data_IF_617340362293
#
_entry.id   IF_617340362293
#
_cell.length_a   1.000
_cell.length_b   1.000
_cell.length_c   1.000
_cell.angle_alpha   90.00
_cell.angle_beta   90.00
_cell.angle_gamma   90.00
#
_symmetry.space_group_name_H-M   'P 1'
#
loop_
_entity.id
_entity.type
_entity.pdbx_description
1 polymer ?
#
# COMPACT_ATOMS: atom_id res chain seq x y z
N UNK A 1 -61.37 37.26 20.21
CA UNK A 1 -60.07 36.51 19.35
C UNK A 1 -59.09 36.97 20.34
N UNK A 2 -58.65 34.96 20.01
CA UNK A 2 -57.89 34.34 21.63
C UNK A 2 -56.78 34.47 21.67
N UNK A 3 -56.07 35.12 22.58
CA UNK A 3 -54.61 35.00 22.56
C UNK A 3 -53.80 32.97 22.73
N UNK A 4 -54.29 32.48 22.91
CA UNK A 4 -53.78 30.66 23.29
C UNK A 4 -52.90 30.20 22.30
N UNK A 5 -53.25 30.94 20.84
CA UNK A 5 -51.99 30.35 19.53
C UNK A 5 -50.36 31.13 19.64
N UNK A 6 -50.05 31.45 20.80
CA UNK A 6 -48.48 31.70 20.84
C UNK A 6 -47.77 30.79 21.71
N UNK A 7 -47.74 30.25 21.84
CA UNK A 7 -47.15 29.52 23.28
C UNK A 7 -46.85 28.39 22.46
N UNK A 8 -46.98 28.15 21.22
CA UNK A 8 -46.19 26.70 20.41
C UNK A 8 -45.04 26.89 20.05
N UNK A 9 -44.06 27.18 20.38
CA UNK A 9 -42.70 28.33 20.50
C UNK A 9 -41.26 27.98 21.20
N UNK A 10 -41.93 26.35 22.12
CA UNK A 10 -41.07 25.44 22.96
C UNK A 10 -40.65 24.09 22.76
N UNK A 11 -40.53 23.59 21.39
CA UNK A 11 -40.16 22.18 20.86
C UNK A 11 -38.57 22.56 20.47
N UNK A 12 -38.13 21.65 21.39
CA UNK A 12 -37.02 21.00 21.79
C UNK A 12 -36.03 21.00 20.64
N UNK A 13 -35.43 22.11 20.32
CA UNK A 13 -34.38 21.30 19.36
C UNK A 13 -33.13 20.49 19.74
N UNK A 14 -33.24 19.21 19.68
CA UNK A 14 -32.69 18.49 19.90
C UNK A 14 -31.41 18.28 18.96
N UNK A 15 -30.31 18.71 18.79
CA UNK A 15 -29.23 19.02 18.02
C UNK A 15 -28.56 17.67 17.91
N UNK A 16 -29.36 16.69 16.90
CA UNK A 16 -28.50 15.73 16.50
C UNK A 16 -27.29 15.86 15.68
N UNK A 17 -26.00 15.84 16.87
CA UNK A 17 -24.56 15.48 16.47
C UNK A 17 -24.48 14.31 15.66
N UNK A 18 -24.29 14.42 14.31
CA UNK A 18 -23.37 13.45 13.67
C UNK A 18 -22.63 13.69 14.26
N UNK A 19 -22.24 12.26 15.27
CA UNK A 19 -20.73 11.70 15.35
C UNK A 19 -20.39 11.34 13.94
N UNK A 20 -19.52 11.97 13.47
CA UNK A 20 -18.81 11.45 12.24
C UNK A 20 -17.47 10.45 12.40
N UNK A 21 -18.04 9.52 12.33
CA UNK A 21 -16.62 8.34 12.86
C UNK A 21 -16.21 8.66 12.02
N UNK A 22 -14.93 9.44 12.02
CA UNK A 22 -13.49 9.27 11.67
C UNK A 22 -12.84 7.58 11.87
N UNK A 23 -13.33 7.76 9.96
CA UNK A 23 -12.68 6.44 10.07
C UNK A 23 -10.90 6.91 9.80
N UNK A 24 -10.23 6.63 10.55
CA UNK A 24 -8.50 7.07 10.48
C UNK A 24 -8.27 5.80 9.28
N UNK A 25 -8.12 6.34 8.10
CA UNK A 25 -7.06 5.81 7.02
C UNK A 25 -6.26 5.49 7.85
N UNK A 26 -5.99 3.89 8.20
CA UNK A 26 -4.73 3.46 8.98
C UNK A 26 -4.34 3.26 7.55
N UNK A 27 -2.82 3.32 7.43
CA UNK A 27 -1.78 2.70 6.75
C UNK A 27 -1.97 0.92 6.89
N UNK A 28 -2.11 0.80 5.65
CA UNK A 28 -2.16 -0.44 5.68
C UNK A 28 -0.76 -1.37 5.07
N UNK A 29 -0.29 -1.75 5.52
CA UNK A 29 0.81 -2.81 4.96
C UNK A 29 0.45 -3.91 4.14
N UNK A 30 0.45 -4.09 2.86
CA UNK A 30 -0.03 -4.79 1.96
C UNK A 30 1.14 -5.77 1.72
N UNK A 31 0.96 -7.16 1.95
CA UNK A 31 1.92 -8.01 1.41
C UNK A 31 1.67 -8.62 -0.08
N UNK A 32 2.48 -8.73 -0.84
CA UNK A 32 1.82 -9.69 -2.11
C UNK A 32 3.20 -11.16 -2.49
N UNK A 33 2.80 -11.61 -2.61
CA UNK A 33 3.19 -12.62 -3.74
C UNK A 33 3.75 -12.41 -5.16
N UNK A 34 4.99 -12.71 -5.62
CA UNK A 34 5.45 -12.42 -7.07
C UNK A 34 5.95 -13.93 -7.57
N UNK A 35 5.30 -13.84 -8.45
CA UNK A 35 5.77 -15.44 -9.31
C UNK A 35 6.68 -15.04 -10.54
N UNK A 36 7.80 -14.85 -10.85
CA UNK A 36 8.16 -15.08 -12.35
C UNK A 36 8.71 -16.40 -13.08
N UNK A 37 8.71 -16.47 -14.38
CA UNK A 37 8.71 -17.68 -14.97
C UNK A 37 9.93 -17.52 -16.37
N UNK A 38 10.97 -17.91 -16.76
CA UNK A 38 11.73 -18.14 -17.48
C UNK A 38 10.86 -18.70 -18.86
N UNK A 39 9.86 -19.47 -18.79
CA UNK A 39 9.10 -19.99 -19.79
C UNK A 39 8.91 -19.67 -20.79
N UNK A 40 8.50 -17.99 -21.31
CA UNK A 40 8.46 -16.84 -22.52
C UNK A 40 10.06 -17.04 -23.18
N UNK A 41 10.61 -17.22 -22.27
CA UNK A 41 12.33 -16.71 -23.17
C UNK A 41 12.73 -18.67 -23.27
N UNK A 42 12.07 -19.10 -23.24
CA UNK A 42 12.72 -20.94 -23.30
C UNK A 42 13.63 -21.13 -22.65
N UNK A 43 13.41 -20.89 -21.20
CA UNK A 43 14.31 -21.76 -20.16
C UNK A 43 13.55 -22.13 -18.76
N UNK A 44 14.26 -22.63 -17.96
CA UNK A 44 13.53 -23.06 -17.13
C UNK A 44 13.98 -22.72 -15.63
N UNK A 45 14.47 -21.30 -15.50
CA UNK A 45 14.40 -20.74 -14.81
C UNK A 45 13.21 -20.01 -14.10
N UNK A 46 12.91 -20.09 -12.49
CA UNK A 46 11.69 -19.27 -11.79
C UNK A 46 12.07 -18.33 -11.13
N UNK A 47 11.30 -17.29 -10.46
CA UNK A 47 11.51 -16.74 -9.07
C UNK A 47 10.50 -16.84 -8.43
N UNK A 48 10.19 -16.59 -7.08
CA UNK A 48 9.20 -16.46 -6.01
C UNK A 48 9.79 -15.37 -4.97
N UNK A 49 8.77 -14.43 -5.06
CA UNK A 49 9.20 -13.09 -3.84
C UNK A 49 7.97 -12.99 -3.51
N UNK A 50 7.96 -12.64 -2.50
CA UNK A 50 7.41 -11.55 -1.11
C UNK A 50 7.72 -10.44 -1.11
N UNK A 51 6.98 -9.31 -1.43
CA UNK A 51 7.15 -8.16 -1.12
C UNK A 51 6.14 -7.25 -0.08
N UNK A 52 5.78 -6.46 0.95
CA UNK A 52 5.35 -5.70 1.47
C UNK A 52 5.68 -4.23 1.11
N UNK A 53 4.16 -3.86 1.45
CA UNK A 53 4.31 -2.21 0.87
C UNK A 53 3.41 -1.29 1.46
N UNK A 54 3.52 -0.19 1.57
CA UNK A 54 2.98 0.87 2.24
C UNK A 54 1.94 1.33 1.41
N UNK A 55 0.53 1.61 1.81
CA UNK A 55 -0.57 1.40 1.19
C UNK A 55 -0.78 3.19 0.94
N UNK A 56 -0.12 3.84 1.25
CA UNK A 56 -0.51 5.68 1.84
C UNK A 56 0.71 6.22 0.92
N UNK A 57 2.50 5.30 0.99
CA UNK A 57 2.85 6.01 0.34
C UNK A 57 3.76 5.08 -1.28
N UNK A 58 2.76 4.41 -1.11
CA UNK A 58 2.79 4.09 -3.03
C UNK A 58 1.75 4.46 -3.86
N UNK A 59 2.75 5.37 -5.03
CA UNK A 59 1.83 5.97 -6.10
C UNK A 59 0.81 4.96 -6.34
N UNK A 60 -0.53 5.43 -6.31
CA UNK A 60 -2.17 4.92 -7.31
C UNK A 60 -3.18 6.00 -6.98
N UNK A 61 -3.26 6.36 -8.33
CA UNK A 61 -2.59 6.24 -9.30
C UNK A 61 -0.70 7.02 -9.54
N UNK A 62 -0.02 6.19 -9.86
CA UNK A 62 0.90 7.61 -11.11
C UNK A 62 2.42 6.64 -10.87
N UNK A 63 3.80 7.46 -10.38
CA UNK A 63 4.73 6.97 -11.05
C UNK A 63 5.72 6.96 -9.92
N UNK A 64 7.33 6.04 -9.60
CA UNK A 64 8.07 6.58 -8.62
C UNK A 64 9.25 5.39 -8.57
N UNK A 65 10.48 6.11 -8.40
CA UNK A 65 11.29 4.95 -7.76
C UNK A 65 11.20 4.23 -6.34
N UNK A 66 10.97 3.52 -6.27
CA UNK A 66 10.81 2.82 -4.50
C UNK A 66 12.54 2.44 -4.69
N UNK A 67 13.29 3.39 -3.41
CA UNK A 67 14.76 3.04 -2.99
C UNK A 67 14.46 2.10 -1.65
N UNK A 68 14.86 1.09 -2.20
CA UNK A 68 14.67 -0.31 -1.34
C UNK A 68 15.97 0.10 0.14
N UNK A 69 16.59 0.80 0.15
CA UNK A 69 17.57 1.01 1.34
C UNK A 69 16.74 1.91 2.31
N UNK A 70 15.67 2.49 2.51
CA UNK A 70 15.13 3.56 3.07
C UNK A 70 14.31 2.85 3.99
N UNK A 71 13.32 1.64 3.72
CA UNK A 71 12.54 1.15 4.40
C UNK A 71 11.23 2.02 4.49
N UNK A 72 11.09 2.73 3.20
CA UNK A 72 9.74 3.82 3.90
C UNK A 72 8.85 3.65 2.67
N UNK A 73 8.48 3.12 1.63
CA UNK A 73 7.25 2.21 1.04
C UNK A 73 7.69 0.53 0.51
N UNK A 74 8.50 0.20 0.54
CA UNK A 74 8.80 -1.35 0.77
C UNK A 74 9.22 -1.47 2.28
N UNK A 75 8.89 -2.29 3.06
CA UNK A 75 8.85 -2.47 4.64
C UNK A 75 9.83 -3.77 4.15
N UNK A 76 9.20 -4.99 3.42
CA UNK A 76 9.95 -6.38 3.54
C UNK A 76 10.03 -6.87 2.31
N UNK A 77 11.11 -7.22 1.42
CA UNK A 77 11.58 -7.98 0.66
C UNK A 77 12.19 -9.32 0.67
N UNK A 78 11.55 -10.25 0.01
CA UNK A 78 12.53 -11.53 -0.40
C UNK A 78 12.04 -12.03 -1.70
N UNK A 79 13.18 -12.66 -2.30
CA UNK A 79 13.13 -13.19 -3.46
C UNK A 79 14.10 -14.13 -3.56
N UNK A 80 13.43 -16.09 -4.27
CA UNK A 80 14.15 -16.94 -4.05
C UNK A 80 14.28 -17.43 -5.76
N UNK A 81 15.08 -17.29 -5.91
CA UNK A 81 15.61 -17.78 -7.64
C UNK A 81 15.99 -19.20 -7.57
N UNK A 82 15.45 -20.12 -8.51
CA UNK A 82 15.58 -21.48 -8.56
C UNK A 82 15.44 -21.80 -10.47
N UNK A 83 16.34 -22.84 -10.33
CA UNK A 83 16.86 -23.95 -11.87
C UNK A 83 17.20 -22.67 -12.62
N UNK A 84 18.22 -22.01 -12.80
CA UNK A 84 18.73 -20.86 -13.21
C UNK A 84 19.99 -22.00 -14.08
N UNK A 85 20.03 -21.49 -15.45
CA UNK A 85 21.51 -22.36 -15.87
C UNK A 85 22.64 -22.31 -15.59
N UNK A 86 23.22 -23.77 -15.68
CA UNK A 86 24.42 -23.85 -14.74
C UNK A 86 24.72 -23.24 -13.15
N UNK A 87 23.28 -22.96 -12.99
CA UNK A 87 23.12 -22.45 -11.14
C UNK A 87 23.34 -20.76 -10.69
N UNK A 88 23.84 -20.27 -12.30
CA UNK A 88 24.20 -18.89 -12.14
C UNK A 88 22.81 -18.19 -11.53
N UNK A 89 23.04 -17.30 -10.40
CA UNK A 89 21.65 -16.72 -9.93
C UNK A 89 20.47 -17.06 -9.27
N UNK A 90 20.87 -18.62 -8.90
CA UNK A 90 20.26 -19.25 -7.64
C UNK A 90 20.41 -18.33 -6.56
N UNK A 91 19.86 -18.49 -5.55
CA UNK A 91 19.67 -18.02 -4.17
C UNK A 91 18.43 -17.56 -3.60
N UNK A 92 18.06 -17.25 -2.40
CA UNK A 92 17.49 -16.00 -1.67
C UNK A 92 17.99 -14.87 -1.82
N UNK A 93 17.43 -13.87 -2.51
CA UNK A 93 17.80 -12.32 -2.15
C UNK A 93 16.81 -11.57 -1.06
N UNK A 94 17.73 -10.36 -0.37
CA UNK A 94 16.81 -9.76 0.45
C UNK A 94 17.06 -8.42 0.07
N UNK A 95 16.07 -7.60 0.55
CA UNK A 95 16.26 -6.27 0.17
C UNK A 95 17.53 -5.58 0.22
N UNK A 96 18.28 -6.13 0.91
CA UNK A 96 19.80 -5.24 0.64
C UNK A 96 20.46 -5.79 -0.33
N UNK A 97 19.88 -6.61 -1.11
CA UNK A 97 20.92 -6.96 -2.72
C UNK A 97 20.82 -6.00 -3.59
N UNK A 98 19.24 -5.06 -3.23
CA UNK A 98 19.03 -4.29 -4.67
C UNK A 98 19.33 -2.90 -4.12
N UNK A 99 19.51 -1.86 -5.12
CA UNK A 99 19.01 -0.38 -5.10
C UNK A 99 17.73 0.53 -4.85
N UNK A 100 17.03 -0.20 -5.55
CA UNK A 100 15.85 0.38 -5.90
C UNK A 100 14.88 -0.86 -6.93
N UNK A 101 13.80 -0.48 -6.72
CA UNK A 101 12.54 -0.55 -7.59
C UNK A 101 11.64 0.21 -8.75
N UNK A 102 11.07 0.16 -9.31
CA UNK A 102 10.25 0.69 -10.47
C UNK A 102 8.63 0.71 -10.04
N UNK A 103 8.20 1.73 -10.04
CA UNK A 103 6.93 1.62 -10.00
C UNK A 103 5.52 2.50 -10.62
N UNK A 104 5.12 1.95 -11.59
CA UNK A 104 3.96 2.70 -13.11
C UNK A 104 2.83 1.98 -12.37
N UNK A 105 1.97 2.66 -12.22
CA UNK A 105 0.28 2.40 -12.56
C UNK A 105 -0.24 2.51 -13.68
N UNK A 106 0.63 3.33 -14.50
CA UNK A 106 0.22 3.87 -16.15
C UNK A 106 -1.28 5.36 -16.00
N UNK A 107 -0.51 5.65 -15.10
CA UNK A 107 -2.19 6.50 -14.61
C UNK A 107 -3.66 5.83 -14.16
N UNK A 108 -3.58 4.51 -13.99
CA UNK A 108 -5.04 4.52 -13.39
C UNK A 108 -4.41 4.01 -11.80
N UNK A 109 -5.87 3.80 -11.52
CA UNK A 109 -5.60 3.47 -10.14
C UNK A 109 -6.25 1.63 -10.25
N UNK A 110 -4.60 1.10 -9.98
CA UNK A 110 -5.27 -0.54 -9.35
C UNK A 110 -5.80 -0.68 -8.17
N UNK A 111 -6.64 -2.07 -8.46
CA UNK A 111 -7.09 -2.50 -7.19
C UNK A 111 -6.00 -3.42 -6.39
N UNK A 112 -5.71 -2.76 -5.00
CA UNK A 112 -4.23 -3.78 -4.38
C UNK A 112 -5.03 -4.73 -3.75
N UNK A 113 -6.18 -5.19 -3.37
CA UNK A 113 -6.34 -5.88 -3.07
C UNK A 113 -6.75 -7.60 -4.03
N UNK A 114 -6.38 -7.39 -5.28
CA UNK A 114 -6.75 -8.80 -6.25
C UNK A 114 -5.23 -8.42 -7.04
N UNK A 115 -5.51 -9.78 -8.12
CA UNK A 115 -3.94 -9.67 -8.79
C UNK A 115 -3.91 -8.33 -9.56
N UNK A 116 -2.91 -7.78 -9.71
CA UNK A 116 -2.27 -6.94 -10.10
C UNK A 116 -2.04 -6.90 -11.83
N UNK A 117 -1.26 -7.79 -12.24
CA UNK A 117 -1.40 -8.10 -13.66
C UNK A 117 -2.49 -8.27 -14.60
N UNK A 118 -2.38 -7.77 -15.34
CA UNK A 118 -3.71 -7.99 -16.46
C UNK A 118 -5.08 -6.31 -15.55
N UNK A 119 -4.96 -6.15 -14.45
CA UNK A 119 -5.97 -4.84 -14.69
C UNK A 119 -5.53 -3.94 -15.58
N UNK A 120 -6.98 -3.58 -15.92
CA UNK A 120 -7.13 -2.53 -17.12
C UNK A 120 -6.12 -0.75 -17.04
N UNK A 121 -5.48 -0.84 -17.81
CA UNK A 121 -4.59 0.79 -17.63
C UNK A 121 -4.47 0.95 -19.19
N UNK A 122 -4.04 2.48 -19.40
CA UNK A 122 -4.50 3.08 -20.18
C UNK A 122 -3.65 2.44 -22.03
N UNK A 123 -2.71 2.51 -21.41
CA UNK A 123 -2.10 0.71 -22.55
C UNK A 123 -1.82 -0.72 -22.31
N UNK A 124 -3.49 -1.00 -21.99
CA UNK A 124 -3.36 -2.44 -21.77
C UNK A 124 -3.69 -2.93 -20.22
N UNK A 125 -4.01 -3.85 -20.16
CA UNK A 125 -3.91 -4.77 -18.48
C UNK A 125 -2.21 -4.63 -18.39
N UNK A 126 -2.39 -4.41 -17.18
CA UNK A 126 -0.78 -4.10 -16.62
C UNK A 126 0.00 -5.25 -16.32
N UNK A 127 1.22 -4.38 -16.71
CA UNK A 127 2.31 -5.49 -17.28
C UNK A 127 2.39 -7.01 -17.98
N UNK A 128 0.39 -6.36 -18.85
CA UNK A 128 0.44 -7.25 -20.03
C UNK A 128 1.20 -6.75 -21.63
N UNK A 129 1.71 -5.13 -21.82
CA UNK A 129 2.47 -4.59 -22.98
C UNK A 129 3.12 -5.91 -23.61
N UNK A 130 2.39 -5.55 -24.81
CA UNK A 130 2.72 -6.79 -25.83
C UNK A 130 4.24 -5.49 -26.36
N UNK A 131 4.34 -4.23 -26.13
CA UNK A 131 5.59 -3.41 -26.31
C UNK A 131 6.20 -2.91 -25.01
N UNK A 132 7.53 -3.23 -25.78
CA UNK A 132 8.50 -2.72 -24.36
C UNK A 132 8.31 -1.03 -24.63
N UNK A 133 7.46 -0.35 -24.12
CA UNK A 133 7.33 0.49 -24.35
C UNK A 133 6.99 1.99 -22.99
N UNK A 134 6.76 0.49 -21.94
CA UNK A 134 6.41 0.48 -20.68
C UNK A 134 4.45 1.18 -20.42
N UNK A 135 3.90 1.32 -21.90
CA UNK A 135 2.78 2.05 -21.56
C UNK A 135 1.57 1.50 -20.84
N UNK A 136 1.44 -0.18 -20.23
CA UNK A 136 1.02 -0.68 -19.64
C UNK A 136 1.45 -0.72 -17.69
N UNK A 137 2.61 0.01 -17.66
CA UNK A 137 2.74 0.06 -16.36
C UNK A 137 3.87 -0.67 -16.29
N UNK A 138 4.87 -0.60 -15.00
CA UNK A 138 6.53 -0.89 -15.15
C UNK A 138 5.99 -1.42 -13.25
N UNK A 139 6.47 -2.62 -13.17
CA UNK A 139 7.49 -2.67 -12.05
C UNK A 139 8.69 -3.50 -12.35
N UNK A 140 10.27 -3.50 -11.68
CA UNK A 140 11.05 -4.39 -11.57
C UNK A 140 12.21 -4.09 -10.51
N UNK A 141 12.93 -4.74 -10.31
CA UNK A 141 14.32 -4.61 -9.22
C UNK A 141 15.22 -4.27 -10.18
N UNK A 142 15.71 -3.75 -9.18
CA UNK A 142 17.38 -3.15 -9.69
C UNK A 142 18.45 -3.62 -8.59
N UNK A 143 19.26 -4.78 -8.66
CA UNK A 143 20.20 -5.35 -8.21
C UNK A 143 21.37 -4.46 -8.46
N UNK A 144 21.66 -4.17 -7.09
CA UNK A 144 22.89 -3.53 -6.25
C UNK A 144 24.06 -4.08 -6.83
N UNK A 145 25.37 -3.20 -6.90
CA UNK A 145 26.45 -3.12 -8.25
C UNK A 145 27.34 -4.16 -6.88
N UNK A 146 27.40 -5.11 -7.56
CA UNK A 146 28.60 -6.11 -7.01
C UNK A 146 27.73 -7.57 -6.19
N UNK A 147 26.28 -7.18 -6.45
CA UNK A 147 25.12 -8.57 -5.79
C UNK A 147 25.05 -9.39 -7.01
N UNK A 148 24.91 -10.57 -7.01
CA UNK A 148 24.68 -11.88 -7.86
C UNK A 148 22.64 -11.53 -7.78
N UNK A 149 22.31 -10.81 -7.10
CA UNK A 149 20.85 -10.76 -7.11
C UNK A 149 20.12 -10.67 -8.34
N UNK A 150 19.30 -10.97 -8.99
CA UNK A 150 18.31 -10.74 -10.09
C UNK A 150 18.41 -9.12 -10.37
N UNK A 151 18.43 -8.70 -12.09
CA UNK A 151 18.39 -7.28 -11.80
C UNK A 151 17.54 -6.87 -13.18
N UNK A 152 16.90 -5.37 -13.47
CA UNK A 152 16.32 -5.74 -14.66
C UNK A 152 16.52 -5.94 -15.33
N UNK A 153 15.31 -6.48 -16.45
CA UNK A 153 15.96 -6.58 -18.19
C UNK A 153 15.06 -6.04 -18.80
N UNK A 154 14.19 -5.36 -18.34
CA UNK A 154 12.77 -4.82 -19.17
C UNK A 154 11.87 -4.62 -18.64
N UNK A 155 10.48 -3.94 -19.14
CA UNK A 155 9.58 -4.35 -18.40
C UNK A 155 9.28 -5.65 -17.66
N UNK A 156 8.65 -5.62 -16.28
CA UNK A 156 8.44 -6.92 -15.40
C UNK A 156 8.98 -8.01 -15.87
N UNK A 157 10.63 -7.89 -16.15
CA UNK A 157 11.69 -8.58 -16.76
C UNK A 157 12.68 -8.58 -15.71
N UNK A 158 13.25 -9.85 -15.12
CA UNK A 158 14.48 -10.00 -14.50
C UNK A 158 15.76 -11.33 -15.26
N UNK A 159 17.01 -10.22 -15.31
CA UNK A 159 17.99 -11.39 -15.75
C UNK A 159 18.22 -11.73 -14.25
N UNK A 160 18.57 -13.28 -13.86
CA UNK A 160 18.50 -13.71 -12.61
C UNK A 160 19.90 -13.83 -11.95
N UNK A 161 21.22 -13.70 -12.86
CA UNK A 161 22.19 -13.59 -12.46
C UNK A 161 22.95 -12.07 -12.01
N UNK A 162 22.05 -11.01 -12.76
CA UNK A 162 22.38 -9.37 -12.78
C UNK A 162 23.54 -9.32 -14.46
N UNK A 163 23.43 -10.42 -14.87
CA UNK A 163 23.67 -10.76 -16.29
C UNK A 163 22.66 -10.23 -17.24
N UNK A 164 22.50 -8.88 -17.64
CA UNK A 164 21.27 -8.87 -19.14
C UNK A 164 21.68 -9.91 -20.31
N UNK A 165 22.89 -9.93 -20.96
CA UNK A 165 23.09 -10.68 -21.79
C UNK A 165 23.21 -12.09 -22.14
N UNK A 166 23.98 -12.50 -20.86
CA UNK A 166 24.01 -13.87 -20.94
C UNK A 166 22.79 -14.80 -20.06
N UNK A 167 22.27 -13.98 -18.91
CA UNK A 167 21.55 -14.64 -17.57
C UNK A 167 20.03 -14.74 -18.15
N UNK A 168 19.39 -16.05 -17.09
CA UNK A 168 17.97 -16.76 -17.65
C UNK A 168 17.30 -15.32 -17.22
N UNK A 169 16.64 -14.88 -18.41
CA UNK A 169 15.40 -14.16 -17.86
C UNK A 169 14.57 -14.83 -17.67
N UNK A 170 13.62 -14.21 -16.68
CA UNK A 170 12.53 -14.38 -16.27
C UNK A 170 11.34 -13.29 -16.12
N UNK A 171 9.84 -13.83 -16.45
CA UNK A 171 9.16 -12.62 -16.74
C UNK A 171 8.08 -12.84 -15.69
N UNK A 172 7.68 -11.68 -14.83
CA UNK A 172 6.70 -11.88 -13.85
C UNK A 172 5.46 -11.91 -14.18
N UNK A 173 4.40 -13.15 -13.76
CA UNK A 173 3.87 -13.47 -13.94
C UNK A 173 2.64 -13.89 -13.45
N UNK A 174 3.33 -13.33 -12.09
CA UNK A 174 1.70 -13.06 -11.29
C UNK A 174 2.36 -12.06 -9.70
N UNK A 175 1.56 -11.35 -9.46
CA UNK A 175 1.39 -10.15 -8.44
C UNK A 175 0.31 -10.28 -8.06
N UNK A 176 -0.21 -10.97 -6.32
CA UNK A 176 -1.43 -10.76 -6.18
C UNK A 176 -1.21 -10.83 -4.18
N UNK A 177 -2.01 -9.88 -3.83
CA UNK A 177 -2.03 -9.94 -2.20
C UNK A 177 -1.92 -11.60 -1.36
N UNK A 178 -1.09 -11.32 -0.69
CA UNK A 178 -1.27 -12.85 0.10
C UNK A 178 -2.58 -12.68 1.09
N UNK A 179 -3.16 -13.33 1.22
CA UNK A 179 -4.58 -13.40 1.85
C UNK A 179 -4.46 -13.10 3.49
N UNK A 180 -4.99 -11.87 4.06
CA UNK A 180 -5.04 -11.15 5.52
C UNK A 180 -3.59 -10.50 5.50
N UNK A 181 -2.93 -10.36 4.75
CA UNK A 181 -2.10 -9.30 4.50
C UNK A 181 -2.10 -8.13 5.15
N UNK A 182 -3.62 -7.64 5.21
CA UNK A 182 -3.99 -6.29 5.87
C UNK A 182 -3.49 -6.49 7.36
N UNK A 183 -2.12 -5.79 7.90
CA UNK A 183 -1.82 -5.83 9.43
C UNK A 183 -2.51 -4.53 9.24
N UNK A 184 -3.40 -4.24 10.38
CA UNK A 184 -4.02 -3.06 11.31
C UNK A 184 -2.71 -2.09 12.31
N UNK A 185 -2.00 -1.04 11.24
CA UNK A 185 -0.99 -0.61 12.02
C UNK A 185 -1.45 -0.02 13.59
N UNK A 186 -0.52 -0.83 14.45
CA UNK A 186 -1.30 -0.65 15.93
C UNK A 186 -1.45 0.80 16.25
N UNK A 187 -2.84 1.22 16.46
CA UNK A 187 -3.42 2.76 16.97
C UNK A 187 -2.08 3.12 18.11
N UNK A 188 -1.65 4.13 17.99
CA UNK A 188 -1.24 5.04 19.70
C UNK A 188 -2.16 4.72 20.62
N UNK A 189 -1.91 4.31 21.71
CA UNK A 189 -2.48 4.43 22.89
C UNK A 189 -3.65 5.34 22.97
N UNK A 190 -4.63 5.20 23.02
CA UNK A 190 -5.30 6.81 23.53
C UNK A 190 -4.94 7.16 25.00
N UNK A 191 -4.33 8.15 24.93
CA UNK A 191 -3.98 8.49 26.32
C UNK A 191 -5.51 9.29 26.34
N UNK A 192 -5.66 8.74 27.56
CA UNK A 192 -7.56 9.28 28.37
C UNK A 192 -7.41 10.44 28.65
N UNK A 193 -7.49 11.88 28.02
CA UNK A 193 -7.21 12.83 27.96
C UNK A 193 -8.78 13.78 28.15
N UNK A 194 -9.77 12.91 28.73
CA UNK A 194 -11.11 12.71 29.27
C UNK A 194 -11.48 12.98 30.53
N UNK A 195 -10.84 13.62 31.29
CA UNK A 195 -10.88 13.63 32.68
C UNK A 195 -10.64 14.73 33.34
N UNK A 196 -11.75 15.80 33.04
CA UNK A 196 -12.22 17.11 33.76
C UNK A 196 -13.14 17.99 33.03
N UNK A 197 -14.29 17.68 33.31
CA UNK A 197 -15.44 17.85 32.58
C UNK A 197 -16.77 18.08 33.11
N UNK A 198 -16.37 17.17 34.35
CA UNK A 198 -18.15 17.52 35.45
C UNK A 198 -17.17 17.75 36.91
N UNK A 199 -17.96 19.13 37.17
CA UNK A 199 -18.53 19.30 38.40
C UNK A 199 -18.13 20.68 39.13
N UNK A 200 -18.52 22.30 37.98
CA UNK A 200 -18.82 23.23 38.84
C UNK A 200 -20.19 23.93 38.45
N UNK A 201 -21.64 23.32 38.58
CA UNK A 201 -22.12 24.27 38.47
C UNK A 201 -23.37 23.92 39.13
N UNK A 202 -23.16 24.58 40.55
CA UNK A 202 -24.74 24.73 41.84
C UNK A 202 -23.97 25.78 42.55
N UNK A 203 -24.74 26.82 43.04
CA UNK A 203 -24.99 27.69 44.20
C UNK A 203 -25.36 28.91 43.65
N UNK A 204 -26.79 28.74 43.43
CA UNK A 204 -27.52 30.06 43.51
C UNK A 204 -27.95 30.19 44.81
N UNK A 205 -27.60 31.45 45.64
CA UNK A 205 -28.17 31.77 46.62
C UNK A 205 -29.12 32.92 46.29
N UNK A 206 -30.54 32.51 46.48
CA UNK A 206 -31.53 33.58 46.80
C UNK A 206 -31.54 34.24 47.93
N UNK A 207 -31.18 35.34 47.92
CA UNK A 207 -31.17 36.45 49.31
C UNK A 207 -32.69 36.82 48.96
N UNK A 208 -33.53 36.18 50.11
CA UNK A 208 -34.88 36.82 50.59
C UNK A 208 -34.88 37.81 51.28
N UNK A 209 -35.41 39.29 50.93
CA UNK A 209 -35.82 40.43 51.66
C UNK A 209 -36.30 40.30 53.02
N UNK A 210 -35.80 41.05 53.76
CA UNK A 210 -36.48 41.61 55.29
C UNK A 210 -37.13 43.20 55.29
N UNK A 211 -38.14 43.46 55.72
CA UNK A 211 -39.03 44.62 55.61
C UNK A 211 -38.90 45.16 57.07
N UNK A 212 -38.42 45.99 57.15
CA UNK A 212 -38.93 47.34 58.27
C UNK A 212 -38.79 48.58 57.58
#
# INVERSE_FOLDING_TARGET
MNTQLKQLFKTSLIALIPICAVSNAHAAILTFSLDYSGLAFGNGATAQGIISLDDQLIPNPGSTFLDLGSNEVIKAFTLTVSNATGGLGNGTFQMTDFDFATWDSAGETLDLSQQLLGQWTQGGGWGTSARWDGGAGEFNLYAKAGSYAPTSSGYFTLAANNDFLNGDLLRLVSFKPVSGSVQPVPLPTPIWLFGSALGVFLSRKTAKKGNY
#
